data_IF_736754475898
#
_entry.id   IF_736754475898
#
_cell.length_a   1.000
_cell.length_b   1.000
_cell.length_c   1.000
_cell.angle_alpha   90.00
_cell.angle_beta   90.00
_cell.angle_gamma   90.00
#
_symmetry.space_group_name_H-M   'P 1'
#
loop_
_entity.id
_entity.type
_entity.pdbx_description
1 polymer ?
#
# COMPACT_ATOMS: atom_id res chain seq x y z
N UNK A 1 3.47 7.84 22.30
CA UNK A 1 2.56 8.16 21.24
C UNK A 1 1.05 7.26 21.30
N UNK A 2 0.36 7.46 21.29
CA UNK A 2 -1.14 6.79 21.00
C UNK A 2 -1.25 6.38 19.29
N UNK A 3 -1.98 5.58 19.10
CA UNK A 3 -2.10 4.82 17.61
C UNK A 3 -2.62 6.07 17.22
N UNK A 4 -3.89 6.35 17.50
CA UNK A 4 -3.91 7.20 16.37
C UNK A 4 -3.09 8.64 16.03
N UNK A 5 -2.29 8.87 17.07
CA UNK A 5 -0.86 9.83 16.65
C UNK A 5 -0.32 9.67 15.71
N UNK A 6 -0.06 8.30 15.45
CA UNK A 6 1.06 7.39 14.77
C UNK A 6 0.23 7.51 13.00
N UNK A 7 -0.66 7.28 13.19
CA UNK A 7 -0.93 6.94 12.04
C UNK A 7 -1.47 8.67 11.32
N UNK A 8 -2.03 9.22 12.03
CA UNK A 8 -1.69 10.66 11.89
C UNK A 8 -0.33 11.50 11.10
N UNK A 9 0.83 10.94 11.74
CA UNK A 9 1.71 11.49 11.12
C UNK A 9 2.26 10.81 9.74
N UNK A 10 1.76 9.58 9.81
CA UNK A 10 2.18 8.29 8.67
C UNK A 10 1.39 9.36 7.36
N UNK A 11 -0.03 9.51 7.65
CA UNK A 11 -0.60 10.06 6.68
C UNK A 11 -0.08 11.48 5.99
N UNK A 12 0.19 12.86 7.22
CA UNK A 12 0.82 13.90 7.09
C UNK A 12 1.96 13.48 5.82
N UNK A 13 2.47 12.64 6.40
CA UNK A 13 4.46 12.36 5.91
C UNK A 13 4.01 12.19 4.35
N UNK A 14 3.16 11.28 4.11
CA UNK A 14 2.93 10.76 2.98
C UNK A 14 1.55 11.47 2.05
N UNK A 15 1.21 12.73 2.69
CA UNK A 15 0.58 13.72 1.96
C UNK A 15 1.89 14.83 0.99
N UNK A 16 2.77 14.05 1.33
CA UNK A 16 4.05 15.09 0.57
C UNK A 16 4.57 14.15 -0.29
N UNK A 17 3.91 14.42 -1.81
CA UNK A 17 3.86 13.78 -2.74
C UNK A 17 5.46 13.60 -3.35
N UNK A 18 6.69 14.10 -2.83
CA UNK A 18 8.15 14.12 -2.79
C UNK A 18 8.41 12.88 -1.81
N UNK A 19 7.99 12.54 -0.79
CA UNK A 19 8.18 11.45 0.29
C UNK A 19 7.61 10.57 -0.16
N UNK A 20 5.86 10.32 -0.81
CA UNK A 20 5.68 9.41 -1.72
C UNK A 20 6.31 8.68 -2.54
N UNK A 21 7.04 9.90 -3.81
CA UNK A 21 7.64 9.21 -4.75
C UNK A 21 9.32 9.08 -4.55
N UNK A 22 9.48 9.42 -3.20
CA UNK A 22 10.63 8.72 -2.87
C UNK A 22 10.42 7.23 -2.27
N UNK A 23 9.45 6.75 -1.81
CA UNK A 23 8.81 6.11 -1.00
C UNK A 23 8.86 4.78 -1.63
N UNK A 24 7.74 4.87 -2.89
CA UNK A 24 8.04 4.00 -4.40
C UNK A 24 8.78 3.84 -5.35
N UNK A 25 9.71 4.63 -5.25
CA UNK A 25 11.14 4.40 -6.37
C UNK A 25 12.19 3.63 -5.45
N UNK A 26 12.20 3.60 -3.76
CA UNK A 26 12.43 2.87 -3.46
C UNK A 26 12.39 1.49 -3.26
N UNK A 27 11.12 1.42 -2.88
CA UNK A 27 10.17 0.27 -2.69
C UNK A 27 10.31 -0.88 -3.53
N UNK A 28 9.50 -0.33 -4.71
CA UNK A 28 9.24 -0.89 -6.40
C UNK A 28 10.26 -0.79 -7.38
N UNK A 29 10.56 0.41 -7.53
CA UNK A 29 11.53 0.89 -8.51
C UNK A 29 13.21 0.40 -7.74
N UNK A 30 13.43 -0.21 -7.03
CA UNK A 30 14.56 -0.44 -6.77
C UNK A 30 15.80 1.03 -6.57
N UNK A 31 15.22 1.99 -5.71
CA UNK A 31 16.11 3.11 -5.83
C UNK A 31 16.07 3.72 -6.53
N UNK A 32 15.16 3.39 -7.90
CA UNK A 32 15.61 4.70 -9.39
C UNK A 32 14.47 5.60 -9.36
N UNK A 33 14.80 6.36 -9.42
CA UNK A 33 14.53 7.93 -9.72
C UNK A 33 13.35 7.98 -10.96
N UNK A 34 12.27 6.51 -11.06
CA UNK A 34 11.08 6.56 -11.88
C UNK A 34 10.08 7.99 -11.62
N UNK A 35 9.49 7.70 -10.52
CA UNK A 35 8.31 8.98 -10.29
C UNK A 35 9.06 9.91 -10.24
N UNK A 36 8.04 11.02 -10.48
CA UNK A 36 8.30 12.32 -10.08
C UNK A 36 7.00 12.89 -9.45
N UNK A 37 7.14 13.87 -7.91
CA UNK A 37 6.01 14.30 -7.64
C UNK A 37 5.04 15.27 -8.37
N UNK A 38 5.80 15.65 -9.12
CA UNK A 38 4.89 16.59 -9.98
C UNK A 38 4.28 15.65 -11.06
N UNK A 39 4.09 14.52 -11.43
CA UNK A 39 3.20 13.68 -12.09
C UNK A 39 2.24 12.81 -10.99
N UNK A 40 2.44 12.82 -9.91
CA UNK A 40 1.73 12.46 -9.21
C UNK A 40 0.48 13.04 -9.10
N UNK A 41 -0.88 12.50 -9.55
CA UNK A 41 -2.27 13.53 -9.09
C UNK A 41 -2.87 12.26 -8.24
N UNK A 42 -3.49 12.68 -6.99
CA UNK A 42 -4.29 12.26 -6.20
C UNK A 42 -6.08 11.86 -6.43
N UNK A 43 -5.97 10.60 -6.37
CA UNK A 43 -7.65 9.68 -6.53
C UNK A 43 -7.97 10.21 -5.06
N UNK A 44 -9.03 10.61 -5.56
CA UNK A 44 -10.44 11.18 -4.65
C UNK A 44 -10.91 9.95 -4.42
N UNK A 45 -11.10 9.55 -2.73
CA UNK A 45 -11.63 8.12 -2.57
C UNK A 45 -12.71 8.53 -2.05
N UNK A 46 -13.34 9.82 -1.97
CA UNK A 46 -14.68 9.75 -0.96
C UNK A 46 -15.54 9.43 -1.61
N UNK A 47 -15.85 8.79 -3.33
CA UNK A 47 -16.60 8.61 -4.46
C UNK A 47 -16.57 6.58 -3.91
N UNK A 48 -15.94 5.83 -2.97
CA UNK A 48 -15.92 4.70 -2.86
C UNK A 48 -17.00 4.78 -1.52
N UNK A 49 -17.75 3.14 -1.52
CA UNK A 49 -19.07 3.25 -0.68
C UNK A 49 -18.85 3.45 0.88
N UNK A 50 -20.14 4.29 1.23
CA UNK A 50 -19.58 4.69 2.80
C UNK A 50 -19.63 3.51 3.42
N UNK A 51 -20.02 1.98 3.62
CA UNK A 51 -19.64 0.83 4.32
C UNK A 51 -18.05 0.34 3.63
N UNK A 52 -17.33 0.89 3.27
CA UNK A 52 -16.33 1.02 2.77
C UNK A 52 -14.97 2.03 3.61
N UNK A 53 -16.06 3.14 3.90
CA UNK A 53 -14.90 4.42 4.61
C UNK A 53 -14.23 4.10 5.54
N UNK A 54 -15.40 3.27 6.59
CA UNK A 54 -14.49 2.55 8.08
C UNK A 54 -12.75 1.69 7.61
N UNK A 55 -13.02 1.29 7.00
CA UNK A 55 -12.07 0.14 6.18
C UNK A 55 -10.91 0.70 5.58
N UNK A 56 -11.21 2.36 4.64
CA UNK A 56 -9.82 2.84 4.11
C UNK A 56 -9.46 3.47 5.06
N UNK A 57 -9.10 3.16 6.31
CA UNK A 57 -8.91 3.90 7.24
C UNK A 57 -7.25 3.84 7.27
N UNK A 58 -6.89 2.68 6.71
CA UNK A 58 -5.76 2.28 6.81
C UNK A 58 -4.92 2.33 5.19
N UNK A 59 -5.74 3.49 4.39
CA UNK A 59 -5.27 4.18 3.17
C UNK A 59 -4.59 5.04 3.50
N UNK A 60 -3.18 5.04 3.05
CA UNK A 60 -2.37 6.70 3.51
C UNK A 60 -3.00 7.21 2.57
N UNK A 61 -2.49 6.81 1.38
CA UNK A 61 -2.33 7.63 -0.23
C UNK A 61 -2.92 7.09 -0.91
N UNK A 62 -3.20 7.00 -2.15
CA UNK A 62 -3.56 6.86 -3.77
C UNK A 62 -3.18 8.21 -4.53
N UNK A 63 -2.16 7.76 -5.48
CA UNK A 63 -1.73 8.47 -6.19
C UNK A 63 -1.69 7.71 -7.69
N UNK A 64 -2.00 8.86 -8.92
CA UNK A 64 -2.54 8.10 -10.01
C UNK A 64 -1.05 9.06 -11.21
N UNK A 65 0.10 8.35 -11.49
CA UNK A 65 0.69 8.85 -13.00
C UNK A 65 0.88 8.34 -14.08
N UNK A 66 0.72 8.83 -15.18
CA UNK A 66 0.54 8.41 -15.87
C UNK A 66 -0.60 7.66 -16.83
N UNK A 67 0.13 6.08 -16.59
CA UNK A 67 -0.36 5.16 -16.82
C UNK A 67 -0.37 4.08 -16.16
N UNK A 68 -0.02 4.56 -14.53
CA UNK A 68 -0.01 3.64 -13.54
C UNK A 68 -1.15 4.09 -11.84
N UNK A 69 -1.14 3.28 -11.33
CA UNK A 69 -1.87 4.02 -10.22
C UNK A 69 -1.19 3.32 -8.96
N UNK A 70 -0.67 3.67 -7.91
CA UNK A 70 0.03 3.56 -6.46
C UNK A 70 -1.33 3.44 -5.59
N UNK A 71 -1.07 2.37 -4.23
CA UNK A 71 -1.90 2.70 -3.50
C UNK A 71 -1.10 2.37 -2.17
N UNK A 72 -0.49 3.47 -1.51
CA UNK A 72 0.23 2.85 -0.03
C UNK A 72 -0.91 2.56 0.74
N UNK A 73 -0.67 1.77 1.70
CA UNK A 73 -1.51 1.11 2.98
C UNK A 73 -0.70 1.13 3.56
N UNK A 74 -1.29 1.67 5.38
CA UNK A 74 -0.14 1.41 6.57
C UNK A 74 -0.89 0.06 7.48
N UNK A 75 0.05 -0.25 8.18
CA UNK A 75 -0.28 -1.32 8.87
C UNK A 75 0.83 -1.30 10.32
N UNK A 76 -0.03 -0.86 11.02
CA UNK A 76 0.63 -0.86 12.24
C UNK A 76 0.56 -2.25 13.31
N UNK A 77 2.09 -2.70 13.63
CA UNK A 77 2.13 -3.99 14.59
C UNK A 77 1.14 -3.88 15.43
N UNK A 78 -0.47 -5.10 15.79
CA UNK A 78 -1.02 -5.10 16.47
C UNK A 78 -0.45 -6.55 16.73
N UNK A 79 0.06 -7.22 18.29
CA UNK A 79 0.33 -8.25 18.88
C UNK A 79 -0.42 -9.22 18.34
N UNK A 80 -1.29 -9.49 17.31
CA UNK A 80 -2.36 -10.29 16.54
C UNK A 80 -2.10 -10.41 15.58
N UNK A 81 -1.54 -12.08 14.88
CA UNK A 81 -1.54 -12.44 13.52
C UNK A 81 -2.86 -11.90 12.69
N UNK A 82 -2.96 -11.10 12.15
CA UNK A 82 -4.09 -10.73 11.63
C UNK A 82 -4.16 -11.51 9.75
N UNK A 83 -4.57 -12.61 9.86
CA UNK A 83 -4.93 -13.38 8.09
C UNK A 83 -5.43 -12.61 7.40
N UNK A 84 -6.07 -11.63 7.69
CA UNK A 84 -7.18 -10.82 6.65
C UNK A 84 -6.64 -10.19 6.05
N UNK A 85 -5.44 -9.13 6.26
CA UNK A 85 -4.55 -8.41 5.74
C UNK A 85 -4.72 -8.51 3.99
N UNK A 86 -4.53 -9.86 3.62
CA UNK A 86 -4.26 -10.18 2.35
C UNK A 86 -5.63 -10.03 1.53
N UNK A 87 -6.67 -10.15 2.12
CA UNK A 87 -8.04 -10.41 1.83
C UNK A 87 -8.83 -8.94 1.75
N UNK A 88 -8.11 -8.12 2.72
CA UNK A 88 -8.43 -6.68 2.61
C UNK A 88 -8.02 -6.20 1.69
N UNK A 89 -6.28 -6.23 1.31
CA UNK A 89 -5.98 -5.52 0.18
C UNK A 89 -6.48 -5.97 -1.01
N UNK A 90 -6.69 -7.10 -1.32
CA UNK A 90 -7.69 -7.84 -2.43
C UNK A 90 -8.98 -6.78 -2.32
N UNK A 91 -9.85 -6.97 -1.40
CA UNK A 91 -11.33 -5.99 -1.71
C UNK A 91 -10.65 -4.39 -1.91
N UNK A 92 -9.48 -3.85 -1.59
CA UNK A 92 -9.38 -2.76 -1.89
C UNK A 92 -8.69 -1.99 -2.92
N UNK A 93 -7.88 -2.96 -3.47
CA UNK A 93 -7.61 -3.11 -5.33
C UNK A 93 -8.74 -2.97 -5.94
N UNK A 94 -9.57 -4.01 -5.56
CA UNK A 94 -11.15 -3.96 -6.17
C UNK A 94 -11.81 -3.28 -6.26
N UNK A 95 -12.18 -2.55 -5.47
CA UNK A 95 -12.87 -1.21 -5.43
C UNK A 95 -12.13 0.06 -6.14
N UNK A 96 -10.96 0.04 -6.31
CA UNK A 96 -10.08 0.90 -6.84
C UNK A 96 -10.46 0.92 -8.26
N UNK A 97 -10.47 -0.51 -8.94
CA UNK A 97 -10.53 -1.02 -10.42
C UNK A 97 -12.43 -0.58 -10.67
N UNK A 98 -12.84 -0.72 -9.82
CA UNK A 98 -14.66 -0.78 -10.17
C UNK A 98 -14.93 1.02 -9.89
N UNK A 99 -13.92 1.59 -9.37
CA UNK A 99 -14.17 3.19 -9.25
C UNK A 99 -13.26 3.62 -10.59
N UNK A 100 -12.48 3.12 -11.26
CA UNK A 100 -11.80 3.42 -12.34
C UNK A 100 -12.32 3.14 -13.75
N UNK A 101 -12.57 1.39 -13.16
CA UNK A 101 -14.08 1.43 -14.94
C UNK A 101 -15.06 1.90 -14.98
N UNK A 102 -16.07 2.54 -13.41
CA UNK A 102 -16.92 3.17 -13.70
C UNK A 102 -16.42 4.86 -14.11
N UNK A 103 -15.30 5.28 -13.46
CA UNK A 103 -14.32 6.40 -14.79
C UNK A 103 -14.84 5.92 -16.27
N UNK A 104 -14.47 5.23 -16.69
CA UNK A 104 -13.99 4.98 -17.96
C UNK A 104 -15.01 4.17 -18.34
N UNK A 105 -16.08 3.65 -18.07
CA UNK A 105 -16.86 3.14 -18.51
C UNK A 105 -17.79 3.49 -20.21
N UNK A 106 -17.36 5.27 -20.11
CA UNK A 106 -17.74 5.82 -22.09
C UNK A 106 -16.99 5.25 -22.84
N UNK A 107 -15.30 5.53 -22.48
CA UNK A 107 -14.08 5.32 -23.76
C UNK A 107 -13.50 3.86 -23.47
N UNK A 108 -14.00 3.02 -23.15
CA UNK A 108 -13.74 1.50 -22.95
C UNK A 108 -12.21 1.28 -23.30
N UNK A 109 -11.37 2.07 -22.37
CA UNK A 109 -9.91 2.68 -22.87
C UNK A 109 -9.54 0.87 -21.51
N UNK A 110 -7.89 0.84 -22.26
CA UNK A 110 -7.50 -0.18 -21.06
C UNK A 110 -7.05 0.50 -19.44
N UNK A 111 -7.95 -0.17 -18.66
CA UNK A 111 -7.44 0.75 -16.87
C UNK A 111 -6.06 0.85 -16.92
N UNK A 112 -5.65 1.70 -16.18
CA UNK A 112 -4.05 1.57 -15.43
C UNK A 112 -4.13 0.64 -14.51
N UNK A 113 -3.31 -0.37 -14.11
CA UNK A 113 -2.82 -1.00 -13.53
C UNK A 113 -2.53 -0.20 -12.01
N UNK A 114 -3.23 -1.02 -11.44
CA UNK A 114 -3.32 -0.49 -9.66
C UNK A 114 -1.83 -1.33 -9.00
N UNK A 115 -0.83 -0.63 -8.54
CA UNK A 115 0.52 -1.18 -7.68
C UNK A 115 0.15 -0.62 -5.98
N UNK A 116 -0.28 -1.84 -5.33
CA UNK A 116 -0.44 -1.59 -3.93
C UNK A 116 0.67 -2.61 -3.10
N UNK A 117 1.30 -1.46 -2.18
CA UNK A 117 2.09 -1.88 -1.16
C UNK A 117 1.46 -1.50 0.32
N UNK A 118 1.97 -2.46 1.24
CA UNK A 118 2.00 -2.01 2.63
C UNK A 118 2.77 -1.62 3.86
N UNK A 119 2.96 -0.08 4.31
CA UNK A 119 4.35 -0.18 4.81
C UNK A 119 3.81 -0.10 5.80
N UNK A 120 4.81 -1.48 6.47
CA UNK A 120 4.36 -2.18 7.86
C UNK A 120 5.95 -1.34 9.05
N UNK A 121 5.16 -0.82 9.84
CA UNK A 121 5.96 -0.22 10.99
C UNK A 121 5.90 -1.14 12.17
N UNK A 122 6.06 -2.00 12.41
CA UNK A 122 5.78 -3.05 13.63
C UNK A 122 7.86 -3.18 13.54
N UNK A 123 7.85 -3.61 14.88
CA UNK A 123 9.30 -3.74 15.33
C UNK A 123 9.57 -5.10 15.03
N UNK A 124 8.51 -5.79 15.29
CA UNK A 124 9.18 -7.82 14.92
C UNK A 124 9.03 -7.78 13.00
N UNK A 125 9.80 -8.60 12.53
CA UNK A 125 9.78 -9.21 11.28
C UNK A 125 7.93 -9.01 11.20
N UNK A 126 7.46 -9.06 9.92
CA UNK A 126 6.51 -9.14 9.24
C UNK A 126 6.19 -10.88 9.30
N UNK A 127 5.26 -11.54 10.23
CA UNK A 127 5.18 -12.52 10.48
C UNK A 127 3.47 -13.64 9.53
N UNK A 128 2.79 -12.73 9.05
CA UNK A 128 1.54 -12.86 8.37
C UNK A 128 1.60 -13.32 6.99
N UNK A 129 0.73 -13.80 6.32
CA UNK A 129 0.45 -14.64 4.91
C UNK A 129 0.62 -13.17 4.47
N UNK A 130 1.52 -13.22 2.92
CA UNK A 130 1.87 -12.13 1.78
C UNK A 130 1.35 -13.24 0.24
N UNK A 131 0.35 -13.92 0.35
CA UNK A 131 -0.60 -14.14 -0.62
C UNK A 131 -1.79 -14.93 -0.69
N UNK A 132 -2.67 -15.18 -1.24
CA UNK A 132 -4.14 -15.56 -1.32
C UNK A 132 -3.61 -17.35 -1.18
N UNK A 133 -2.84 -17.71 -1.94
CA UNK A 133 -2.34 -19.44 -1.69
C UNK A 133 -1.97 -19.95 -0.33
N UNK A 134 -1.19 -18.44 0.25
CA UNK A 134 -1.20 -18.85 2.20
C UNK A 134 -2.33 -18.83 2.44
N UNK A 135 -3.44 -18.30 2.42
CA UNK A 135 -4.89 -17.78 2.86
C UNK A 135 -5.83 -19.06 3.22
N UNK A 136 -5.64 -20.07 1.60
CA UNK A 136 -6.48 -21.09 1.42
C UNK A 136 -6.13 -22.34 1.55
N UNK A 137 -7.03 -23.23 2.02
CA UNK A 137 -6.73 -24.20 1.36
C UNK A 137 -6.52 -25.19 0.38
N UNK A 138 -5.60 -25.04 -0.79
CA UNK A 138 -4.59 -25.31 -1.87
C UNK A 138 -4.48 -26.59 -2.22
N UNK A 139 -4.73 -27.41 -3.24
CA UNK A 139 -4.52 -28.27 -3.88
C UNK A 139 -3.13 -28.42 -4.97
N UNK A 140 -2.68 -28.89 -5.44
CA UNK A 140 -1.79 -28.91 -6.64
C UNK A 140 -3.10 -29.10 -7.84
N UNK A 141 -4.19 -30.31 -8.07
CA UNK A 141 -4.93 -29.91 -8.87
C UNK A 141 -5.49 -28.40 -9.18
N UNK A 142 -5.67 -27.73 -8.12
CA UNK A 142 -6.73 -26.59 -8.21
C UNK A 142 -5.65 -25.19 -8.43
N UNK A 143 -4.90 -25.20 -8.06
CA UNK A 143 -3.68 -24.68 -7.76
C UNK A 143 -3.67 -23.81 -9.20
N UNK A 144 -3.77 -24.35 -10.35
CA UNK A 144 -3.65 -23.80 -12.24
C UNK A 144 -4.85 -22.90 -12.61
N UNK A 145 -6.24 -23.19 -11.48
CA UNK A 145 -7.30 -22.08 -11.90
C UNK A 145 -7.80 -21.10 -11.00
N UNK A 146 -6.71 -20.85 -10.03
CA UNK A 146 -6.91 -19.76 -8.62
C UNK A 146 -5.55 -18.77 -9.18
N UNK A 147 -5.63 -17.44 -9.30
CA UNK A 147 -4.70 -16.35 -9.45
C UNK A 147 -4.53 -15.86 -7.97
N UNK A 148 -2.89 -16.01 -7.45
CA UNK A 148 -2.56 -15.93 -6.48
C UNK A 148 -2.47 -14.08 -6.57
N UNK A 149 -3.02 -13.76 -5.93
CA UNK A 149 -2.74 -12.25 -5.09
C UNK A 149 -2.04 -11.84 -4.17
N UNK A 150 -0.62 -11.33 -4.46
CA UNK A 150 0.65 -11.32 -4.08
C UNK A 150 0.27 -9.86 -3.48
N UNK A 151 0.65 -9.71 -2.06
CA UNK A 151 0.92 -9.05 -1.09
C UNK A 151 2.05 -8.60 -0.98
N UNK A 152 2.81 -6.92 -1.50
CA UNK A 152 3.90 -6.10 -1.16
C UNK A 152 3.80 -5.68 0.32
N UNK A 153 4.47 -5.91 0.67
CA UNK A 153 4.59 -5.59 2.45
C UNK A 153 6.54 -5.27 2.23
N UNK A 154 6.59 -4.02 2.92
CA UNK A 154 7.93 -3.04 3.35
C UNK A 154 7.69 -2.56 4.82
N UNK A 155 8.78 -3.31 5.59
CA UNK A 155 8.63 -3.30 6.43
C UNK A 155 9.70 -2.27 7.58
N UNK A 156 10.23 -1.45 8.13
CA UNK A 156 10.89 -0.87 8.87
C UNK A 156 12.24 -1.79 9.58
N UNK A 157 11.77 -2.77 9.88
CA UNK A 157 12.55 -4.07 10.94
C UNK A 157 13.07 -4.85 9.57
N UNK A 158 12.42 -5.30 8.18
CA UNK A 158 13.00 -6.03 7.71
C UNK A 158 13.95 -5.68 6.17
N UNK A 159 13.67 -4.25 6.28
CA UNK A 159 14.22 -3.67 4.95
C UNK A 159 15.14 -2.42 5.17
N UNK A 160 16.54 -2.45 4.82
CA UNK A 160 17.69 -1.48 4.87
C UNK A 160 17.52 -0.79 3.38
N UNK A 161 16.53 0.03 3.05
CA UNK A 161 16.21 0.78 2.02
C UNK A 161 16.68 2.21 2.54
N UNK A 162 17.34 3.13 2.02
CA UNK A 162 17.76 4.39 1.70
C UNK A 162 17.01 5.04 0.66
N UNK A 163 16.37 6.01 1.47
CA UNK A 163 15.35 6.82 0.15
C UNK A 163 16.07 8.07 0.07
N UNK A 164 16.41 8.94 -1.17
CA UNK A 164 16.52 9.76 -1.25
C UNK A 164 15.59 10.82 -0.36
N UNK A 165 14.90 11.07 0.36
CA UNK A 165 14.17 12.30 1.11
C UNK A 165 14.74 11.80 2.71
N UNK A 166 15.28 12.73 3.03
CA UNK A 166 16.24 12.83 4.30
C UNK A 166 15.47 12.38 5.60
N UNK A 167 13.85 13.38 5.40
CA UNK A 167 12.70 13.24 6.58
C UNK A 167 12.45 11.98 6.55
N UNK A 168 11.65 11.07 5.25
CA UNK A 168 11.49 9.94 5.71
C UNK A 168 12.29 8.70 5.77
N UNK A 169 13.86 9.09 5.70
CA UNK A 169 15.03 8.21 5.83
C UNK A 169 15.11 8.09 7.85
N UNK A 170 14.82 9.43 8.09
CA UNK A 170 14.54 9.85 9.50
C UNK A 170 13.86 9.74 10.24
N UNK A 171 11.90 9.14 9.63
CA UNK A 171 11.03 9.07 10.16
C UNK A 171 11.70 7.33 10.06
N UNK A 172 11.61 7.03 9.28
CA UNK A 172 12.20 5.43 9.19
C UNK A 172 12.65 5.00 10.35
N UNK A 173 13.86 5.47 10.48
CA UNK A 173 14.98 5.26 11.16
C UNK A 173 14.50 5.43 12.60
N UNK A 174 14.18 6.67 12.97
CA UNK A 174 12.66 6.81 13.81
C UNK A 174 11.71 5.97 14.66
N UNK A 175 11.56 4.48 13.84
CA UNK A 175 10.49 3.89 13.71
C UNK A 175 11.27 2.63 13.93
N UNK A 176 12.06 2.46 13.49
CA UNK A 176 12.79 0.82 13.84
C UNK A 176 13.80 1.02 14.82
N UNK A 177 14.32 2.56 15.68
CA UNK A 177 15.06 2.76 16.99
C UNK A 177 14.50 3.41 17.85
N UNK A 178 13.29 4.07 18.08
CA UNK A 178 12.63 4.69 18.82
C UNK A 178 11.86 3.69 19.61
N UNK A 179 12.34 3.17 20.35
CA UNK A 179 11.91 2.46 21.89
C UNK A 179 12.95 1.83 22.64
#
# INVERSE_FOLDING_TARGET
MNKDSKDSIIKKLFEDKEVFASFINGVIYQGKKILSSHHLKEINLSTISDSFKERIRDIVQVYQTGDEIFALYHNESQSVVDFSMVFRMMEYQAELYLKKFKENHRHREKLPPIISVVFYTGKEEWKQYRSLYECVQLSKEIEPWISDYKLYVFGCAQNEIEFDNMDLNFFVWGLKYSY
#
